data_IF_963568624239
#
_entry.id   IF_963568624239
#
_cell.length_a   1.000
_cell.length_b   1.000
_cell.length_c   1.000
_cell.angle_alpha   90.00
_cell.angle_beta   90.00
_cell.angle_gamma   90.00
#
_symmetry.space_group_name_H-M   'P 1'
#
loop_
_entity.id
_entity.type
_entity.pdbx_description
1 polymer ?
#
# COMPACT_ATOMS: atom_id res chain seq x y z
N UNK A 1 -9.52 -13.23 -3.46
CA UNK A 1 -10.45 -12.01 -2.77
C UNK A 1 -10.78 -12.84 -1.57
N UNK A 2 -12.03 -13.48 -2.17
CA UNK A 2 -12.82 -14.17 -0.98
C UNK A 2 -12.28 -15.16 0.18
N UNK A 3 -11.23 -15.83 0.55
CA UNK A 3 -10.54 -15.92 1.08
C UNK A 3 -10.20 -15.54 2.63
N UNK A 4 -10.40 -13.89 2.25
CA UNK A 4 -10.34 -12.89 3.44
C UNK A 4 -11.45 -12.52 4.31
N UNK A 5 -11.41 -13.11 5.26
CA UNK A 5 -12.56 -12.89 6.38
C UNK A 5 -12.97 -11.30 7.04
N UNK A 6 -11.49 -10.45 6.99
CA UNK A 6 -11.37 -9.50 7.46
C UNK A 6 -11.82 -8.71 6.33
N UNK A 7 -12.09 -9.19 5.09
CA UNK A 7 -12.07 -8.05 4.08
C UNK A 7 -11.60 -7.36 3.49
N UNK A 8 -10.48 -7.56 3.90
CA UNK A 8 -9.02 -6.21 4.12
C UNK A 8 -8.52 -6.30 2.50
N UNK A 9 -8.84 -6.97 1.88
CA UNK A 9 -8.09 -7.27 0.62
C UNK A 9 -9.50 -6.84 -0.99
N UNK A 10 -9.35 -5.90 -1.87
CA UNK A 10 -9.71 -6.47 -2.52
C UNK A 10 -9.26 -5.88 -4.27
N UNK A 11 -9.90 -6.39 -5.04
CA UNK A 11 -9.37 -6.67 -6.51
C UNK A 11 -10.06 -6.34 -7.72
N UNK A 12 -9.83 -5.35 -8.09
CA UNK A 12 -10.57 -4.56 -9.45
C UNK A 12 -9.39 -3.93 -9.97
N UNK A 13 -10.33 -2.47 -10.85
CA UNK A 13 -8.85 -1.46 -11.49
C UNK A 13 -8.60 -0.71 -10.39
N UNK A 14 -7.48 -0.30 -10.10
CA UNK A 14 -6.81 1.01 -9.54
C UNK A 14 -7.48 2.17 -9.47
N UNK A 15 -7.59 3.06 -10.79
CA UNK A 15 -8.50 3.88 -10.91
C UNK A 15 -9.75 4.12 -9.68
N UNK A 16 -10.50 2.71 -9.73
CA UNK A 16 -11.65 2.57 -9.61
C UNK A 16 -11.43 2.33 -7.92
N UNK A 17 -10.17 1.70 -7.07
CA UNK A 17 -9.68 1.05 -5.86
C UNK A 17 -9.29 2.60 -5.40
N UNK A 18 -8.73 3.76 -6.18
CA UNK A 18 -7.84 4.80 -5.51
C UNK A 18 -9.26 5.76 -5.37
N UNK A 19 -10.56 5.86 -6.47
CA UNK A 19 -11.30 6.70 -5.75
C UNK A 19 -12.31 6.00 -4.85
N UNK A 20 -12.14 4.93 -4.56
CA UNK A 20 -13.26 4.10 -3.63
C UNK A 20 -12.63 4.20 -1.91
N UNK A 21 -11.44 4.35 -2.29
CA UNK A 21 -10.41 4.46 -0.97
C UNK A 21 -9.51 5.59 -0.38
N UNK A 22 -9.71 6.76 -1.50
CA UNK A 22 -9.47 8.13 -1.59
C UNK A 22 -7.92 7.90 -1.50
N UNK A 23 -7.99 9.68 -1.35
CA UNK A 23 -5.93 9.81 -1.36
C UNK A 23 -5.07 8.71 -0.49
N UNK A 24 -5.57 8.43 0.70
CA UNK A 24 -4.97 7.94 1.93
C UNK A 24 -4.37 6.23 1.24
N UNK A 25 -4.51 5.87 0.06
CA UNK A 25 -4.60 4.83 -0.69
C UNK A 25 -3.40 5.13 -0.95
N UNK A 26 -1.99 4.20 -0.73
CA UNK A 26 -0.67 4.78 -1.48
C UNK A 26 -0.03 3.61 -1.71
N UNK A 27 0.94 3.15 -2.96
CA UNK A 27 1.46 2.39 -3.81
C UNK A 27 2.98 2.68 -2.94
N UNK A 28 3.33 3.47 -2.73
CA UNK A 28 4.52 4.04 -1.98
C UNK A 28 4.76 3.92 -0.12
N UNK A 29 5.44 3.22 0.23
CA UNK A 29 5.69 3.42 1.53
C UNK A 29 7.27 3.25 2.32
N UNK A 30 7.91 3.93 3.04
CA UNK A 30 9.31 4.24 3.36
C UNK A 30 9.88 2.02 3.94
N UNK A 31 8.78 1.74 3.94
CA UNK A 31 9.65 -0.12 4.29
C UNK A 31 9.59 -0.46 3.23
N UNK A 32 8.88 -0.30 1.77
CA UNK A 32 9.04 -0.34 0.61
C UNK A 32 10.52 -0.40 -0.51
N UNK A 33 10.88 -0.82 -1.50
CA UNK A 33 11.53 -0.26 -2.18
C UNK A 33 10.75 0.54 -3.01
N UNK A 34 11.24 1.49 -3.87
CA UNK A 34 11.18 2.93 -4.44
C UNK A 34 10.07 2.27 -5.39
N UNK A 35 8.78 2.63 -5.43
CA UNK A 35 7.96 2.14 -6.17
C UNK A 35 7.90 2.52 -7.47
N UNK A 36 9.04 3.51 -8.02
CA UNK A 36 9.30 3.95 -9.60
C UNK A 36 10.11 2.59 -10.48
N UNK A 37 11.00 1.62 -9.49
CA UNK A 37 11.16 0.73 -9.70
C UNK A 37 10.49 -0.04 -10.81
N UNK A 38 9.58 -0.90 -10.21
CA UNK A 38 8.60 -1.67 -11.16
C UNK A 38 7.15 -1.43 -11.39
N UNK A 39 6.64 0.29 -10.74
CA UNK A 39 5.52 0.60 -10.70
C UNK A 39 4.44 -0.53 -10.42
N UNK A 40 4.49 -0.63 -9.11
CA UNK A 40 3.42 -1.74 -8.62
C UNK A 40 1.93 -1.39 -8.53
N UNK A 41 1.33 -2.80 -8.91
CA UNK A 41 -0.21 -2.75 -8.96
C UNK A 41 -0.95 -2.67 -7.83
N UNK A 42 -0.58 -2.33 -6.78
CA UNK A 42 -1.00 -2.33 -5.18
C UNK A 42 -1.65 -1.12 -4.72
N UNK A 43 -2.56 -0.94 -4.22
CA UNK A 43 -2.84 0.56 -3.29
C UNK A 43 -3.02 -0.27 -1.38
N UNK A 44 -2.55 0.51 -0.89
CA UNK A 44 -2.69 0.13 0.54
C UNK A 44 -3.20 1.50 1.51
N UNK A 45 -3.70 1.02 2.27
CA UNK A 45 -3.84 2.03 2.96
C UNK A 45 -3.37 2.09 4.26
N UNK A 46 -1.95 2.57 4.83
CA UNK A 46 -1.39 2.52 5.98
C UNK A 46 -1.50 3.10 6.84
N UNK A 47 -1.30 2.75 8.23
CA UNK A 47 -1.28 3.42 9.63
C UNK A 47 -0.26 4.11 9.61
N UNK A 48 -0.64 5.34 10.11
CA UNK A 48 0.50 7.03 10.07
C UNK A 48 1.21 6.31 10.33
N UNK A 49 1.60 5.29 11.38
CA UNK A 49 3.28 4.56 11.51
C UNK A 49 4.48 4.22 10.24
N UNK A 50 3.22 3.78 9.59
CA UNK A 50 3.98 3.00 8.22
C UNK A 50 4.08 4.57 7.11
N UNK A 51 4.06 5.79 6.98
CA UNK A 51 4.74 6.65 6.57
C UNK A 51 5.83 7.12 7.65
N UNK A 52 6.12 6.88 8.41
CA UNK A 52 7.19 7.57 8.84
C UNK A 52 9.12 7.36 7.85
N UNK A 53 9.36 8.51 7.86
CA UNK A 53 10.67 8.16 6.85
C UNK A 53 11.84 7.48 7.70
N UNK A 54 11.78 7.77 8.74
CA UNK A 54 12.91 7.47 9.78
C UNK A 54 13.29 5.98 9.65
N UNK A 55 12.06 5.36 8.98
CA UNK A 55 12.08 3.69 8.99
C UNK A 55 13.84 3.41 8.57
N UNK A 56 14.53 2.46 9.08
CA UNK A 56 15.60 2.31 8.94
C UNK A 56 15.77 0.41 8.95
N UNK A 57 15.92 -0.34 7.84
CA UNK A 57 15.99 -1.75 7.83
C UNK A 57 17.07 -2.15 8.78
N UNK A 58 17.06 -2.64 9.87
CA UNK A 58 17.95 -3.58 10.46
C UNK A 58 18.25 -4.38 9.91
N UNK A 59 19.84 -4.01 9.50
CA UNK A 59 20.40 -5.64 9.38
C UNK A 59 20.75 -6.63 10.30
N UNK A 60 20.65 -7.55 10.34
CA UNK A 60 21.02 -8.63 11.54
C UNK A 60 22.48 -9.14 11.07
#
# INVERSE_FOLDING_TARGET
VDACTMRAIQWGDLDELRAKYGAEAVSDLPVLPNSSKTTPSVLIKPKTVALNKEFIVKED
#
